data_IF_509424946505
#
_entry.id   IF_509424946505
#
_cell.length_a   1.000
_cell.length_b   1.000
_cell.length_c   1.000
_cell.angle_alpha   90.00
_cell.angle_beta   90.00
_cell.angle_gamma   90.00
#
_symmetry.space_group_name_H-M   'P 1'
#
loop_
_entity.id
_entity.type
_entity.pdbx_description
1 polymer ?
#
# COMPACT_ATOMS: atom_id res chain seq x y z
N UNK A 1 -3.55 -7.16 30.16
CA UNK A 1 -3.61 -6.47 30.07
C UNK A 1 -4.13 -5.93 29.47
N UNK A 2 -4.29 -5.83 29.75
CA UNK A 2 -4.27 -5.13 29.14
C UNK A 2 -4.23 -3.93 29.11
N UNK A 3 -4.33 -3.94 29.37
CA UNK A 3 -4.27 -2.47 29.40
C UNK A 3 -3.80 -2.40 29.15
N UNK A 4 -3.65 -2.62 29.19
CA UNK A 4 -2.06 -2.39 28.67
C UNK A 4 -2.55 -2.33 27.15
N UNK A 5 -3.45 -2.64 26.95
CA UNK A 5 -3.24 -2.59 25.54
C UNK A 5 -3.72 -1.74 25.30
N UNK A 6 -4.39 -1.26 25.52
CA UNK A 6 -4.86 0.12 25.27
C UNK A 6 -4.05 0.62 25.06
N UNK A 7 -3.08 0.31 25.65
CA UNK A 7 -2.13 1.14 25.90
C UNK A 7 -1.79 0.73 24.43
N UNK A 8 -1.39 0.24 23.82
CA UNK A 8 -0.16 -0.31 23.15
C UNK A 8 -1.01 -0.09 21.41
N UNK A 9 -1.88 0.40 21.56
CA UNK A 9 -2.51 0.60 20.12
C UNK A 9 -1.68 1.36 19.48
N UNK A 10 -1.20 0.71 18.30
CA UNK A 10 -0.48 0.67 16.91
C UNK A 10 -1.40 1.50 15.77
N UNK A 11 -1.17 2.76 14.96
CA UNK A 11 -1.14 2.89 13.96
C UNK A 11 -0.39 2.74 12.63
N UNK A 12 -1.35 2.10 11.89
CA UNK A 12 -0.19 1.68 10.81
C UNK A 12 -0.89 2.60 8.92
N UNK A 13 -0.13 2.72 8.84
CA UNK A 13 -0.19 3.12 7.29
C UNK A 13 0.73 2.60 5.98
N UNK A 14 -0.45 2.15 5.13
CA UNK A 14 -0.53 1.53 3.95
C UNK A 14 0.39 2.87 2.78
N UNK A 15 1.39 1.94 2.12
CA UNK A 15 1.44 3.45 0.69
C UNK A 15 2.03 2.42 -0.30
N UNK A 16 0.99 3.09 -1.62
CA UNK A 16 0.66 1.80 -2.65
C UNK A 16 1.11 2.51 -3.90
N UNK A 17 1.63 1.99 -4.53
CA UNK A 17 1.80 2.39 -5.97
C UNK A 17 1.43 1.40 -7.02
N UNK A 18 0.90 2.05 -8.12
CA UNK A 18 0.46 1.17 -9.04
C UNK A 18 1.65 1.23 -10.10
N UNK A 19 2.44 -0.57 -10.04
CA UNK A 19 3.40 -0.89 -10.85
C UNK A 19 3.69 -0.21 -12.34
N UNK A 20 4.63 0.02 -12.06
CA UNK A 20 4.79 0.74 -14.09
C UNK A 20 3.76 1.67 -14.34
N UNK A 21 3.53 2.15 -13.44
CA UNK A 21 1.74 2.88 -14.25
C UNK A 21 2.24 4.12 -15.56
N UNK A 22 3.94 4.69 -15.36
CA UNK A 22 4.25 5.25 -16.60
C UNK A 22 4.13 4.43 -18.40
N UNK A 23 4.47 3.23 -18.11
CA UNK A 23 4.66 3.03 -19.21
C UNK A 23 3.24 2.16 -19.60
N UNK A 24 1.87 1.93 -18.57
CA UNK A 24 0.89 1.99 -18.44
C UNK A 24 0.00 2.75 -19.51
N UNK A 25 0.55 4.30 -19.38
CA UNK A 25 0.01 5.31 -19.42
C UNK A 25 0.83 5.43 -21.29
N UNK A 26 2.05 5.49 -21.30
CA UNK A 26 2.07 5.50 -22.65
C UNK A 26 1.93 4.51 -23.17
N UNK A 27 1.10 3.69 -22.92
CA UNK A 27 0.88 2.38 -24.21
C UNK A 27 -0.89 2.75 -24.60
N UNK A 28 -1.22 3.10 -23.67
CA UNK A 28 -2.69 2.55 -23.67
C UNK A 28 -3.76 4.19 -23.47
N UNK A 29 -2.82 5.48 -22.73
CA UNK A 29 -3.34 6.73 -22.88
C UNK A 29 -3.76 7.11 -21.24
N UNK A 30 -3.72 8.38 -21.33
CA UNK A 30 -4.27 9.00 -19.90
C UNK A 30 -5.71 8.81 -19.81
N UNK A 31 -6.66 8.93 -20.50
CA UNK A 31 -7.85 8.42 -19.80
C UNK A 31 -7.95 6.97 -19.63
N UNK A 32 -7.03 5.87 -19.98
CA UNK A 32 -7.29 4.91 -19.84
C UNK A 32 -6.86 4.73 -18.67
N UNK A 33 -5.41 5.43 -18.43
CA UNK A 33 -4.79 5.35 -17.07
C UNK A 33 -5.54 5.86 -15.99
N UNK A 34 -6.00 6.64 -16.07
CA UNK A 34 -7.49 7.17 -15.07
C UNK A 34 -8.50 6.21 -15.08
N UNK A 35 -9.08 5.43 -16.11
CA UNK A 35 -9.81 4.38 -15.92
C UNK A 35 -9.14 3.36 -14.64
N UNK A 36 -7.84 3.03 -15.16
CA UNK A 36 -7.02 2.22 -14.48
C UNK A 36 -6.91 2.72 -12.95
N UNK A 37 -6.69 3.89 -12.77
CA UNK A 37 -6.55 4.99 -11.14
C UNK A 37 -7.82 4.76 -10.30
N UNK A 38 -9.41 4.66 -11.47
CA UNK A 38 -10.34 4.56 -10.50
C UNK A 38 -10.34 3.20 -9.97
N UNK A 39 -10.51 2.17 -11.06
CA UNK A 39 -10.43 0.97 -10.56
C UNK A 39 -9.88 0.22 -9.43
N UNK A 40 -8.46 0.61 -9.32
CA UNK A 40 -7.54 0.44 -8.19
C UNK A 40 -8.44 0.99 -6.98
N UNK A 41 -8.56 2.55 -6.62
CA UNK A 41 -9.31 2.82 -5.80
C UNK A 41 -10.22 2.44 -5.55
N UNK A 42 -11.22 2.11 -6.29
CA UNK A 42 -12.40 1.38 -5.74
C UNK A 42 -12.35 0.24 -4.88
N UNK A 43 -11.68 -0.46 -5.24
CA UNK A 43 -10.91 -1.83 -5.05
C UNK A 43 -10.11 -1.64 -3.64
N UNK A 44 -9.43 -0.71 -3.23
CA UNK A 44 -8.83 -0.42 -2.26
C UNK A 44 -9.89 0.19 -1.26
N UNK A 45 -10.76 0.81 -1.61
CA UNK A 45 -11.87 1.46 -0.92
C UNK A 45 -12.73 0.13 -0.48
N UNK A 46 -12.92 -1.03 -1.35
CA UNK A 46 -13.70 -2.64 -0.73
C UNK A 46 -12.94 -3.22 0.06
N UNK A 47 -11.55 -3.48 0.16
CA UNK A 47 -10.85 -3.59 1.24
C UNK A 47 -10.75 -3.26 2.17
N UNK A 48 -10.92 -2.04 2.52
CA UNK A 48 -11.10 -1.27 4.21
C UNK A 48 -12.48 -1.49 4.26
N UNK A 49 -12.46 -2.35 5.43
CA UNK A 49 -13.79 -2.75 5.97
C UNK A 49 -14.18 -2.02 7.56
N UNK A 50 -13.06 -1.46 8.48
CA UNK A 50 -13.18 -0.44 9.52
C UNK A 50 -13.97 0.72 9.39
N UNK A 51 -14.53 1.29 10.03
CA UNK A 51 -15.42 2.63 9.83
C UNK A 51 -14.61 3.31 9.98
N UNK A 52 -13.25 3.36 10.99
CA UNK A 52 -11.92 4.16 11.20
C UNK A 52 -10.98 4.46 10.07
N UNK A 53 -10.97 3.05 9.14
CA UNK A 53 -10.02 2.74 8.09
C UNK A 53 -10.18 4.00 7.44
N UNK A 54 -9.09 4.62 6.20
CA UNK A 54 -8.89 5.76 5.67
C UNK A 54 -8.02 5.14 4.61
N UNK A 55 -8.65 5.43 2.93
CA UNK A 55 -8.05 4.85 2.00
C UNK A 55 -8.26 6.70 1.16
N UNK A 56 -7.13 6.83 0.19
CA UNK A 56 -7.00 7.93 -0.45
C UNK A 56 -5.96 7.96 -1.18
N UNK A 57 -6.04 8.91 -2.44
CA UNK A 57 -5.37 9.25 -3.13
C UNK A 57 -4.31 9.96 -2.69
N UNK A 58 -2.66 9.75 -2.51
CA UNK A 58 -1.87 10.10 -2.25
C UNK A 58 -1.74 10.93 -3.38
N UNK A 59 -1.18 10.74 -4.45
CA UNK A 59 -0.24 11.30 -5.41
C UNK A 59 -0.44 10.97 -6.88
N UNK A 60 -0.28 11.18 -7.82
CA UNK A 60 -0.31 10.88 -9.33
C UNK A 60 -1.55 9.15 -8.99
N UNK A 61 -0.23 8.32 -9.08
CA UNK A 61 -0.67 7.09 -9.22
C UNK A 61 -0.57 6.24 -7.62
N UNK A 62 0.02 7.14 -6.94
CA UNK A 62 0.11 6.32 -5.22
C UNK A 62 -1.27 6.59 -4.26
N UNK A 63 -1.61 5.55 -3.67
CA UNK A 63 -2.70 5.80 -2.85
C UNK A 63 -1.96 5.22 -1.35
N UNK A 64 -2.87 5.91 -0.44
CA UNK A 64 -2.74 5.34 1.40
C UNK A 64 -3.71 5.26 1.95
N UNK A 65 -3.39 4.22 2.73
CA UNK A 65 -4.11 3.83 3.42
C UNK A 65 -3.91 3.58 5.41
N UNK A 66 -4.67 4.54 6.07
CA UNK A 66 -4.32 5.01 7.15
C UNK A 66 -5.32 3.93 8.06
N UNK A 67 -4.43 2.97 9.40
CA UNK A 67 -5.29 2.03 9.61
C UNK A 67 -5.12 2.05 10.92
N UNK A 68 -6.03 2.73 11.91
CA UNK A 68 -5.50 3.02 13.56
C UNK A 68 -5.88 1.55 14.08
N UNK A 69 -5.29 1.36 14.90
CA UNK A 69 -5.42 0.11 15.92
C UNK A 69 -5.15 -1.09 15.29
N UNK A 70 -4.25 -1.15 14.77
CA UNK A 70 -3.71 -2.26 13.45
C UNK A 70 -2.36 -2.17 14.16
N UNK A 71 -1.74 -3.39 13.80
CA UNK A 71 -0.27 -3.80 14.23
C UNK A 71 -0.07 -3.87 12.86
N UNK A 72 1.51 -3.82 13.23
CA UNK A 72 2.18 -3.98 12.01
C UNK A 72 1.89 -5.54 11.15
N UNK A 73 1.50 -6.51 11.76
CA UNK A 73 1.28 -7.58 11.20
C UNK A 73 -0.04 -7.80 10.94
N UNK A 74 -1.42 -7.35 11.23
CA UNK A 74 -2.12 -7.19 10.90
C UNK A 74 -1.91 -5.94 9.59
N UNK A 75 -1.71 -5.26 9.42
CA UNK A 75 -1.51 -4.27 8.58
C UNK A 75 -0.86 -5.23 7.30
N UNK A 76 0.05 -6.27 7.48
CA UNK A 76 0.95 -6.97 6.03
C UNK A 76 -0.12 -6.80 5.52
N UNK A 77 -1.18 -8.34 6.52
CA UNK A 77 -2.07 -8.85 6.28
C UNK A 77 -3.05 -8.54 5.10
N UNK A 78 -3.25 -7.54 5.58
CA UNK A 78 -4.46 -6.78 4.55
C UNK A 78 -3.75 -5.86 3.70
N UNK A 79 -2.45 -5.45 3.42
CA UNK A 79 -1.51 -5.38 2.60
C UNK A 79 -1.78 -6.53 1.07
N UNK A 80 -1.59 -7.48 1.78
CA UNK A 80 -1.38 -8.92 0.84
C UNK A 80 -2.71 -9.18 -0.08
N UNK A 81 -3.73 -8.68 1.02
CA UNK A 81 -4.82 -8.97 0.56
C UNK A 81 -5.08 -8.24 -0.49
N UNK A 82 -4.76 -6.69 -0.30
CA UNK A 82 -5.20 -6.06 -1.42
C UNK A 82 -4.50 -6.06 -2.49
N UNK A 83 -2.66 -6.30 -2.16
CA UNK A 83 -2.21 -6.73 -3.65
C UNK A 83 -2.42 -8.19 -4.35
N UNK A 84 -3.06 -8.89 -3.49
CA UNK A 84 -3.49 -10.20 -4.10
C UNK A 84 -5.15 -9.69 -4.75
N UNK A 85 -5.80 -9.08 -4.49
CA UNK A 85 -7.21 -8.67 -5.00
C UNK A 85 -6.99 -8.29 -6.62
N UNK A 86 -6.27 -6.88 -6.47
CA UNK A 86 -5.60 -6.04 -7.55
C UNK A 86 -5.22 -6.98 -8.66
N UNK A 87 -4.18 -7.46 -8.25
CA UNK A 87 -3.46 -8.85 -9.13
C UNK A 87 -4.27 -9.69 -9.88
N UNK A 88 -5.37 -9.65 -9.16
CA UNK A 88 -6.32 -11.15 -9.46
C UNK A 88 -7.54 -10.18 -10.55
N UNK A 89 -7.79 -9.06 -10.72
CA UNK A 89 -8.23 -8.31 -11.28
C UNK A 89 -7.66 -7.96 -13.17
N UNK A 90 -7.06 -8.85 -13.02
CA UNK A 90 -6.51 -9.57 -14.59
C UNK A 90 -6.49 -7.67 -15.30
N UNK A 91 -6.26 -6.64 -14.93
CA UNK A 91 -5.90 -5.51 -15.81
C UNK A 91 -4.82 -5.71 -16.54
N UNK A 92 -5.06 -6.14 -17.76
CA UNK A 92 -3.74 -5.93 -18.80
C UNK A 92 -3.31 -4.95 -18.77
N UNK A 93 -1.58 -5.00 -18.49
CA UNK A 93 -0.57 -4.19 -18.91
C UNK A 93 0.30 -4.05 -20.23
N UNK A 94 0.79 -3.09 -20.28
CA UNK A 94 1.44 -2.71 -21.74
C UNK A 94 2.76 -4.05 -21.89
N UNK A 95 2.35 -4.26 -23.03
CA UNK A 95 3.45 -5.42 -23.70
C UNK A 95 4.91 -5.16 -22.96
N UNK A 96 5.54 -3.80 -23.23
CA UNK A 96 6.91 -3.80 -22.97
C UNK A 96 7.27 -4.05 -21.35
N UNK A 97 6.00 -4.21 -19.92
CA UNK A 97 6.02 -4.39 -19.02
C UNK A 97 5.98 -5.96 -18.81
N UNK A 98 7.36 -6.14 -17.89
CA UNK A 98 7.20 -7.74 -17.76
C UNK A 98 6.60 -8.81 -17.04
N UNK A 99 5.29 -8.10 -16.71
CA UNK A 99 4.15 -8.52 -15.65
C UNK A 99 2.91 -7.82 -16.70
N UNK A 100 1.72 -9.52 -17.00
CA UNK A 100 0.69 -9.42 -18.45
C UNK A 100 -0.21 -8.35 -17.79
N UNK A 101 0.07 -8.14 -16.39
CA UNK A 101 -1.27 -7.71 -15.39
C UNK A 101 -0.97 -6.31 -14.54
N UNK A 102 -1.54 -6.07 -14.21
CA UNK A 102 -1.79 -4.19 -13.09
C UNK A 102 -1.39 -5.32 -12.05
N UNK A 103 -0.19 -4.57 -11.22
CA UNK A 103 -0.17 -5.37 -9.75
C UNK A 103 0.39 -4.07 -9.18
N UNK A 104 0.45 -4.19 -7.76
CA UNK A 104 0.60 -3.30 -6.96
C UNK A 104 1.87 -3.60 -5.62
N UNK A 105 2.94 -2.56 -5.60
CA UNK A 105 4.04 -2.54 -4.67
C UNK A 105 3.49 -1.48 -3.43
N UNK A 106 3.35 -1.95 -2.23
CA UNK A 106 3.08 -1.67 -1.57
C UNK A 106 4.07 -1.17 0.12
N UNK A 107 4.80 -0.79 0.51
CA UNK A 107 4.71 -0.15 1.88
C UNK A 107 4.31 -0.29 3.18
N UNK A 108 4.66 -0.78 4.56
CA UNK A 108 3.28 -0.42 5.48
C UNK A 108 4.46 0.11 7.18
N UNK A 109 3.97 0.94 7.35
CA UNK A 109 4.58 0.88 8.87
C UNK A 109 4.00 1.22 9.65
N UNK A 110 4.30 1.31 10.81
CA UNK A 110 3.24 1.46 12.04
C UNK A 110 4.25 1.76 13.06
N UNK A 111 3.43 2.32 14.03
CA UNK A 111 3.83 3.12 15.04
C UNK A 111 3.05 2.85 16.72
N UNK A 112 3.53 2.79 17.63
CA UNK A 112 2.43 3.19 18.84
C UNK A 112 1.96 4.41 18.58
N UNK A 113 0.71 4.81 19.03
CA UNK A 113 -0.11 5.63 18.74
C UNK A 113 0.53 6.80 19.29
N UNK A 114 1.15 6.39 20.67
CA UNK A 114 1.27 6.93 21.65
C UNK A 114 3.06 8.02 21.50
N UNK A 115 3.47 6.72 20.98
CA UNK A 115 4.81 8.05 20.04
C UNK A 115 4.50 8.38 19.40
N UNK A 116 3.79 9.00 18.74
CA UNK A 116 3.65 9.36 17.49
C UNK A 116 3.64 10.60 17.26
N UNK A 117 4.63 11.63 16.81
CA UNK A 117 5.09 13.14 17.54
C UNK A 117 5.04 13.67 16.41
N UNK A 118 4.63 13.16 14.96
CA UNK A 118 5.32 13.50 13.68
C UNK A 118 4.47 12.39 12.56
N UNK A 119 3.00 12.82 12.00
CA UNK A 119 3.32 11.62 11.00
C UNK A 119 4.07 11.81 9.91
N UNK A 120 5.13 12.59 9.83
CA UNK A 120 5.60 12.99 8.53
C UNK A 120 6.38 11.58 8.97
N UNK A 121 6.99 11.44 9.94
CA UNK A 121 8.09 10.21 10.64
C UNK A 121 7.07 8.77 9.82
N UNK A 122 6.16 8.68 9.68
CA UNK A 122 5.39 7.71 9.67
C UNK A 122 5.04 7.13 8.34
N UNK A 123 4.90 8.47 7.33
CA UNK A 123 5.14 8.57 6.01
C UNK A 123 6.24 8.03 5.41
N UNK A 124 7.13 8.57 6.05
CA UNK A 124 8.96 8.53 5.30
C UNK A 124 9.20 7.37 5.85
N UNK A 125 8.57 6.73 6.58
CA UNK A 125 8.84 5.18 6.86
C UNK A 125 8.51 3.84 5.99
N UNK A 126 6.76 4.25 5.45
CA UNK A 126 6.01 4.00 4.60
C UNK A 126 7.01 3.64 3.64
N UNK A 127 6.67 5.17 2.95
CA UNK A 127 7.44 5.46 1.74
C UNK A 127 8.70 4.66 1.04
N UNK A 128 9.58 4.40 2.14
CA UNK A 128 10.96 3.94 2.40
C UNK A 128 10.69 2.37 2.20
N UNK A 129 9.83 1.66 2.35
CA UNK A 129 8.77 0.71 2.63
C UNK A 129 8.68 0.21 0.63
N UNK A 130 7.78 0.89 0.54
CA UNK A 130 7.37 1.10 -0.48
C UNK A 130 8.75 1.42 -2.01
N UNK A 131 9.44 1.97 -1.16
CA UNK A 131 10.85 2.06 -2.39
C UNK A 131 11.62 0.60 -2.45
N UNK A 132 11.89 -0.06 -1.10
CA UNK A 132 12.43 -1.39 -0.91
C UNK A 132 11.43 -2.30 -1.78
N UNK A 133 9.98 -2.06 -1.39
CA UNK A 133 9.36 -2.71 -2.57
C UNK A 133 9.50 -3.12 -4.27
N UNK A 134 9.22 -1.83 -4.98
CA UNK A 134 9.44 -1.36 -6.05
C UNK A 134 11.07 -1.88 -6.62
N UNK A 135 12.41 -1.55 -5.75
CA UNK A 135 13.26 -1.99 -6.05
C UNK A 135 13.69 -3.61 -5.61
N UNK A 136 12.87 -4.29 -5.40
CA UNK A 136 13.05 -5.63 -4.71
C UNK A 136 12.00 -6.81 -5.91
N UNK A 137 11.47 -5.83 -6.96
CA UNK A 137 10.64 -6.10 -7.99
C UNK A 137 9.35 -6.49 -8.40
N UNK A 138 8.70 -5.58 -7.27
CA UNK A 138 7.61 -4.80 -7.32
C UNK A 138 6.44 -5.97 -7.04
N UNK A 139 5.22 -5.59 -6.95
CA UNK A 139 4.27 -6.81 -6.69
C UNK A 139 4.59 -7.47 -5.54
N UNK A 140 4.64 -6.92 -4.69
CA UNK A 140 4.76 -7.18 -3.12
C UNK A 140 4.78 -5.94 -1.95
N UNK A 141 4.74 -7.05 -1.19
CA UNK A 141 4.67 -5.92 0.00
C UNK A 141 5.70 -5.68 1.15
N UNK A 142 6.31 -4.73 1.44
CA UNK A 142 7.61 -4.78 2.49
C UNK A 142 6.98 -4.02 3.25
N UNK A 143 7.36 -4.22 4.57
CA UNK A 143 7.05 -3.77 5.94
C UNK A 143 8.41 -2.94 6.63
N UNK A 144 8.36 -1.48 6.69
CA UNK A 144 9.38 -1.10 7.63
C UNK A 144 10.13 -1.89 8.96
N UNK A 145 11.14 -1.97 8.21
CA UNK A 145 12.00 -2.92 9.71
C UNK A 145 11.77 -3.85 9.72
N UNK A 146 10.98 -4.49 8.59
CA UNK A 146 10.95 -6.10 8.77
C UNK A 146 11.79 -6.55 7.55
N UNK A 147 12.38 -5.85 6.69
CA UNK A 147 12.82 -6.40 5.80
C UNK A 147 14.58 -6.64 6.58
N UNK A 148 14.67 -5.63 7.40
CA UNK A 148 15.52 -5.06 8.15
C UNK A 148 15.32 -6.52 8.77
N UNK A 149 14.73 -7.15 9.29
CA UNK A 149 14.57 -7.87 10.23
C UNK A 149 15.15 -8.94 9.10
N UNK A 150 15.05 -8.81 8.19
CA UNK A 150 15.50 -9.57 7.11
C UNK A 150 15.56 -10.77 7.32
N UNK A 151 15.25 -10.47 7.87
CA UNK A 151 15.24 -11.86 7.64
C UNK A 151 14.17 -12.22 7.47
#
# INVERSE_FOLDING_TARGET
MRRAQRLGSELSLLMMDIDSFKAYNDHFGHQQGDTCLSTVAQALAGMLKRPADVGARYGGEEFAAILPDTSSEQARALAEAIREYVAALSLAHAPAVARPYVTLSIGVASVDQQRLNDASTLIEAADKALYAAKRAGRNRVVVDGGAADGR
#
